data_IF_069076412459
#
_entry.id   IF_069076412459
#
_cell.length_a   1.000
_cell.length_b   1.000
_cell.length_c   1.000
_cell.angle_alpha   90.00
_cell.angle_beta   90.00
_cell.angle_gamma   90.00
#
_symmetry.space_group_name_H-M   'P 1'
#
loop_
_entity.id
_entity.type
_entity.pdbx_description
1 polymer ?
#
# COMPACT_ATOMS: atom_id res chain seq x y z
N UNK A 1 3.40 8.55 -13.23
CA UNK A 1 2.28 8.47 -13.05
C UNK A 1 1.88 9.47 -12.32
N UNK A 2 0.22 9.60 -13.25
CA UNK A 2 -0.54 10.52 -12.86
C UNK A 2 -1.82 9.91 -11.89
N UNK A 3 -1.38 10.70 -10.62
CA UNK A 3 -2.38 10.39 -9.52
C UNK A 3 -3.85 10.74 -9.86
N UNK A 4 -4.62 9.79 -9.92
CA UNK A 4 -6.02 9.92 -10.32
C UNK A 4 -6.63 10.60 -8.80
N UNK A 5 -7.13 11.71 -9.53
CA UNK A 5 -8.45 13.03 -8.60
C UNK A 5 -10.08 12.77 -8.99
N UNK A 6 -10.58 12.77 -8.08
CA UNK A 6 -11.75 12.15 -8.03
C UNK A 6 -12.48 13.13 -6.86
N UNK A 7 -13.85 13.79 -7.52
CA UNK A 7 -14.80 14.41 -6.45
C UNK A 7 -15.20 13.67 -5.79
N UNK A 8 -15.65 14.27 -4.06
CA UNK A 8 -16.33 13.31 -3.36
C UNK A 8 -17.76 12.49 -3.69
N UNK A 9 -18.43 13.66 -4.58
CA UNK A 9 -19.67 13.56 -5.36
C UNK A 9 -19.51 12.42 -6.40
N UNK A 10 -18.35 11.99 -7.01
CA UNK A 10 -18.25 11.05 -8.15
C UNK A 10 -17.55 9.57 -7.20
N UNK A 11 -16.76 10.00 -6.13
CA UNK A 11 -16.40 8.77 -5.69
C UNK A 11 -17.51 7.98 -4.96
N UNK A 12 -18.79 8.83 -4.20
CA UNK A 12 -19.84 8.27 -3.41
C UNK A 12 -20.83 7.65 -4.80
N UNK A 13 -21.16 8.28 -6.23
CA UNK A 13 -21.99 7.99 -6.69
C UNK A 13 -21.25 6.75 -7.97
N UNK A 14 -20.12 6.28 -7.65
CA UNK A 14 -19.34 5.31 -8.96
C UNK A 14 -18.05 4.95 -7.98
N UNK A 15 -18.94 4.13 -6.55
CA UNK A 15 -18.09 3.35 -5.85
C UNK A 15 -17.18 2.15 -6.54
N UNK A 16 -17.63 1.59 -7.19
CA UNK A 16 -17.63 0.92 -7.79
C UNK A 16 -15.92 1.35 -8.84
N UNK A 17 -16.13 1.93 -9.42
CA UNK A 17 -15.01 2.35 -10.31
C UNK A 17 -13.83 3.30 -9.38
N UNK A 18 -14.43 3.95 -8.51
CA UNK A 18 -13.52 4.32 -7.66
C UNK A 18 -13.02 3.07 -6.75
N UNK A 19 -13.02 1.97 -6.44
CA UNK A 19 -12.37 1.13 -5.52
C UNK A 19 -11.22 0.24 -6.95
N UNK A 20 -11.81 0.26 -8.08
CA UNK A 20 -11.53 -0.01 -9.04
C UNK A 20 -9.66 0.71 -9.86
N UNK A 21 -10.05 1.62 -9.37
CA UNK A 21 -8.89 2.61 -9.71
C UNK A 21 -7.89 2.63 -8.62
N UNK A 22 -8.85 3.28 -7.14
CA UNK A 22 -7.54 2.93 -6.29
C UNK A 22 -6.84 1.58 -6.05
N UNK A 23 -7.21 0.04 -6.72
CA UNK A 23 -6.56 -1.01 -6.71
C UNK A 23 -5.35 -1.08 -7.91
N UNK A 24 -5.48 0.19 -8.62
CA UNK A 24 -4.57 -0.03 -9.85
C UNK A 24 -3.18 1.36 -9.52
N UNK A 25 -3.86 2.02 -8.44
CA UNK A 25 -3.02 3.78 -8.70
C UNK A 25 -3.62 4.28 -7.87
N UNK A 26 -3.22 5.38 -6.40
CA UNK A 26 -3.71 5.96 -5.83
C UNK A 26 -4.61 6.83 -6.19
N UNK A 27 -6.01 6.97 -5.44
CA UNK A 27 -6.73 8.13 -5.94
C UNK A 27 -6.88 9.20 -4.73
N UNK A 28 -6.90 10.50 -5.09
CA UNK A 28 -7.38 11.63 -4.61
C UNK A 28 -9.17 11.96 -4.64
N UNK A 29 -9.32 11.67 -3.23
CA UNK A 29 -10.49 12.18 -3.17
C UNK A 29 -10.87 14.01 -2.54
N UNK A 30 -11.27 14.78 -3.48
CA UNK A 30 -11.50 16.31 -3.23
C UNK A 30 -13.37 16.77 -3.02
N UNK A 31 -13.68 17.61 -1.86
CA UNK A 31 -14.38 18.46 -1.83
C UNK A 31 -14.69 19.63 -2.16
N UNK A 32 -15.24 20.14 -3.08
CA UNK A 32 -15.22 21.86 -3.27
C UNK A 32 -13.54 22.52 -3.93
N UNK A 33 -13.18 21.50 -4.92
CA UNK A 33 -11.55 21.25 -5.62
C UNK A 33 -10.28 21.52 -4.32
N UNK A 34 -10.97 20.90 -2.83
CA UNK A 34 -9.71 20.81 -1.96
C UNK A 34 -9.37 19.44 -1.94
N UNK A 35 -8.34 18.77 -1.27
CA UNK A 35 -8.30 17.29 -1.37
C UNK A 35 -8.40 17.38 -0.07
N UNK A 36 -9.26 15.90 0.49
CA UNK A 36 -9.77 15.63 1.45
C UNK A 36 -9.64 14.55 2.25
N UNK A 37 -8.95 13.88 0.96
CA UNK A 37 -8.56 11.98 1.80
C UNK A 37 -8.34 11.44 0.54
N UNK A 38 -7.32 10.63 0.54
CA UNK A 38 -6.31 9.12 -0.70
C UNK A 38 -6.97 8.06 0.36
N UNK A 39 -7.32 7.17 -1.36
CA UNK A 39 -7.66 5.71 -1.40
C UNK A 39 -5.58 5.38 -1.99
N UNK A 40 -5.82 4.24 -1.26
CA UNK A 40 -5.07 3.56 -1.89
C UNK A 40 -4.91 2.10 -1.52
N UNK A 41 -4.49 0.82 -2.49
CA UNK A 41 -4.98 -0.35 -2.58
C UNK A 41 -4.52 -0.95 -0.75
N UNK A 42 -4.28 -1.90 -0.23
CA UNK A 42 -4.05 -2.49 1.23
C UNK A 42 -2.82 -2.92 0.51
N UNK A 43 -2.71 -3.27 -0.57
CA UNK A 43 -1.11 -4.18 -1.19
C UNK A 43 -0.17 -3.18 -1.05
N UNK A 44 -0.68 -1.95 -2.11
CA UNK A 44 0.58 -0.81 -1.59
C UNK A 44 1.02 -0.31 -0.39
N UNK A 45 -0.42 -0.15 0.63
CA UNK A 45 -0.18 0.32 2.01
C UNK A 45 0.90 -0.70 2.73
N UNK A 46 0.68 -1.87 2.50
CA UNK A 46 1.76 -2.42 3.13
C UNK A 46 2.72 -2.36 2.89
N UNK A 47 3.68 -1.71 2.06
CA UNK A 47 4.13 -1.38 2.35
C UNK A 47 5.18 -0.15 2.91
N UNK A 48 4.32 0.16 3.62
CA UNK A 48 4.07 1.28 4.83
C UNK A 48 3.66 1.44 5.88
N UNK A 49 4.15 2.01 6.76
CA UNK A 49 3.82 1.47 8.39
C UNK A 49 2.23 1.54 8.86
N UNK A 50 1.53 2.41 7.90
CA UNK A 50 0.26 3.07 7.72
C UNK A 50 -0.51 1.89 7.79
N UNK A 51 -0.76 0.93 7.77
CA UNK A 51 -1.95 -0.40 7.85
C UNK A 51 -1.62 -0.86 9.76
N UNK A 52 -0.44 -0.80 9.85
CA UNK A 52 0.23 -1.32 11.38
C UNK A 52 -0.72 -0.15 12.56
N UNK A 53 -0.79 1.17 11.58
CA UNK A 53 -0.86 1.88 12.73
C UNK A 53 -2.16 2.29 12.90
N UNK A 54 -2.90 2.41 11.77
CA UNK A 54 -4.08 2.78 11.39
C UNK A 54 -5.37 1.59 11.58
N UNK A 55 -5.30 0.30 11.21
CA UNK A 55 -6.06 -0.56 11.70
C UNK A 55 -5.77 -1.42 12.81
N UNK A 56 -7.08 -1.10 14.12
CA UNK A 56 -6.97 -2.20 14.87
C UNK A 56 -7.45 -3.44 14.56
N UNK A 57 -6.80 -3.94 15.17
CA UNK A 57 -6.88 -5.76 14.45
C UNK A 57 -7.40 -6.51 15.41
N UNK A 58 -8.31 -6.68 14.43
CA UNK A 58 -9.86 -7.62 14.95
C UNK A 58 -9.01 -8.84 15.64
N UNK A 59 -9.24 -9.77 16.71
CA UNK A 59 -9.22 -10.43 17.29
C UNK A 59 -9.03 -11.83 16.71
N UNK A 60 -7.39 -11.73 16.23
CA UNK A 60 -7.37 -13.13 15.17
C UNK A 60 -6.26 -12.59 14.15
N UNK A 61 -6.23 -11.53 13.90
CA UNK A 61 -5.27 -10.54 13.06
C UNK A 61 -3.67 -11.00 13.65
N UNK A 62 -4.04 -10.53 15.07
CA UNK A 62 -2.38 -10.84 15.88
C UNK A 62 -1.91 -12.35 15.75
N UNK A 63 -2.39 -13.55 15.65
CA UNK A 63 -2.00 -15.04 15.72
C UNK A 63 -1.52 -14.70 14.66
N UNK A 64 -2.19 -14.34 13.40
CA UNK A 64 -1.66 -14.49 11.80
C UNK A 64 -0.53 -13.65 11.65
N UNK A 65 -0.61 -12.54 12.15
CA UNK A 65 0.78 -11.64 11.78
C UNK A 65 1.82 -12.23 12.74
N UNK A 66 1.65 -12.53 13.98
CA UNK A 66 3.23 -13.40 14.74
C UNK A 66 3.82 -14.62 14.39
N UNK A 67 2.71 -15.36 13.68
CA UNK A 67 3.21 -16.69 12.66
C UNK A 67 3.90 -16.10 11.68
N UNK A 68 3.32 -15.10 10.76
CA UNK A 68 4.13 -14.65 9.47
C UNK A 68 5.35 -14.18 10.09
N UNK A 69 5.71 -12.98 11.26
CA UNK A 69 6.70 -12.21 11.77
C UNK A 69 8.10 -13.34 11.81
N UNK A 70 7.69 -14.54 12.79
CA UNK A 70 8.12 -15.93 13.58
C UNK A 70 8.60 -16.53 12.22
N UNK A 71 7.94 -16.79 10.99
CA UNK A 71 8.39 -17.51 9.92
C UNK A 71 9.56 -16.95 9.18
N UNK A 72 9.46 -15.27 9.30
CA UNK A 72 10.51 -14.25 8.64
C UNK A 72 11.35 -14.30 9.35
N UNK A 73 11.17 -14.28 10.71
CA UNK A 73 12.62 -14.09 11.71
C UNK A 73 13.64 -15.41 11.55
N UNK A 74 12.63 -16.34 11.85
CA UNK A 74 13.08 -17.81 11.64
C UNK A 74 14.22 -17.68 10.07
N UNK A 75 13.57 -17.12 9.20
CA UNK A 75 14.71 -17.21 7.63
C UNK A 75 15.42 -15.88 7.44
N UNK A 76 15.55 -15.09 8.46
CA UNK A 76 16.64 -14.38 8.71
C UNK A 76 18.01 -14.76 9.74
N UNK A 77 17.76 -15.30 10.79
CA UNK A 77 18.55 -16.46 11.92
C UNK A 77 19.14 -17.73 10.64
N UNK A 78 18.48 -18.03 9.69
CA UNK A 78 18.89 -18.71 8.92
C UNK A 78 19.85 -18.63 7.53
N UNK A 79 19.70 -17.03 7.88
CA UNK A 79 20.15 -16.68 6.29
C UNK A 79 19.95 -16.55 5.04
N UNK A 80 18.83 -17.29 5.37
CA UNK A 80 17.80 -17.20 3.94
C UNK A 80 17.33 -16.09 3.68
N UNK A 81 17.03 -15.16 4.68
CA UNK A 81 16.44 -13.82 4.11
C UNK A 81 17.25 -12.88 4.44
N UNK A 82 17.96 -12.13 3.80
CA UNK A 82 19.23 -10.72 4.57
C UNK A 82 18.27 -9.86 4.92
N UNK A 83 18.80 -8.68 5.75
CA UNK A 83 18.02 -7.85 6.56
C UNK A 83 18.66 -6.55 5.67
N UNK A 84 18.05 -6.27 5.54
CA UNK A 84 18.55 -4.57 4.72
C UNK A 84 18.42 -2.80 5.97
N UNK A 85 19.27 -1.97 5.77
CA UNK A 85 19.51 -0.77 6.31
C UNK A 85 17.93 -0.27 6.02
N UNK A 86 17.46 0.53 6.95
CA UNK A 86 16.21 1.22 6.35
C UNK A 86 16.55 2.46 5.30
N UNK A 87 17.23 2.77 4.96
CA UNK A 87 17.51 4.18 3.47
C UNK A 87 17.55 2.81 2.25
N UNK A 88 18.67 1.62 2.80
CA UNK A 88 18.69 1.17 1.34
C UNK A 88 17.36 0.16 1.08
N UNK A 89 16.38 -0.33 1.91
CA UNK A 89 15.62 -1.02 1.73
C UNK A 89 14.20 0.09 1.23
N UNK A 90 14.16 1.18 1.82
CA UNK A 90 13.49 1.91 1.05
C UNK A 90 13.64 2.76 -0.18
N UNK A 91 15.36 2.69 -0.84
CA UNK A 91 15.17 3.16 -2.17
C UNK A 91 15.15 1.81 -3.32
N UNK A 92 15.13 0.78 -2.76
CA UNK A 92 15.40 -0.77 -3.34
C UNK A 92 13.45 -0.50 -4.08
N UNK A 93 12.78 -0.53 -2.54
CA UNK A 93 11.08 -0.42 -2.97
C UNK A 93 10.77 0.77 -4.10
N UNK A 94 11.47 1.67 -3.92
CA UNK A 94 11.02 3.21 -4.74
C UNK A 94 11.76 2.73 -6.47
N UNK A 95 12.44 1.69 -6.34
CA UNK A 95 13.11 2.02 -7.70
C UNK A 95 12.48 0.30 -8.51
N UNK A 96 11.24 -0.55 -7.55
CA UNK A 96 11.00 -1.63 -7.95
C UNK A 96 9.55 -0.91 -8.25
N UNK A 97 8.87 0.11 -7.80
CA UNK A 97 7.77 0.50 -8.21
C UNK A 97 8.27 1.41 -8.96
N UNK A 98 8.84 1.75 -9.49
CA UNK A 98 9.44 2.63 -10.71
C UNK A 98 9.26 1.60 -12.03
N UNK A 99 10.07 0.53 -11.64
CA UNK A 99 10.21 -0.55 -13.16
C UNK A 99 8.93 -0.93 -12.96
N UNK A 100 7.69 -1.43 -11.99
CA UNK A 100 6.53 -1.91 -12.04
C UNK A 100 5.75 -0.83 -12.76
N UNK A 101 5.83 0.66 -12.57
CA UNK A 101 5.11 0.93 -13.38
C UNK A 101 5.41 1.57 -14.65
N UNK A 102 6.32 1.39 -15.29
CA UNK A 102 7.24 1.29 -16.54
C UNK A 102 6.78 -0.10 -17.40
N UNK A 103 6.93 -1.37 -16.60
CA UNK A 103 6.22 -2.62 -17.55
C UNK A 103 4.83 -2.59 -17.69
N UNK A 104 3.89 -1.56 -17.31
CA UNK A 104 2.57 -1.80 -17.52
C UNK A 104 1.97 -0.62 -18.86
N UNK A 105 3.02 -0.65 -19.48
CA UNK A 105 3.22 -0.12 -21.03
C UNK A 105 2.97 -0.31 -22.33
N UNK A 106 2.90 -2.06 -21.81
CA UNK A 106 2.38 -2.74 -23.22
C UNK A 106 1.10 -3.57 -22.94
#
# INVERSE_FOLDING_TARGET
MAMKVMSARDAKNRFGEFLDSARREPVVVTKNNRPVGIMISIEDAADTLLPELLLDKDPGYDGWLFDKVSATLARVDSGETRLRGHGEAMALLKERLRVRSAGKTS
#
